data_IF_711116633248
#
_entry.id   IF_711116633248
#
_cell.length_a   1.000
_cell.length_b   1.000
_cell.length_c   1.000
_cell.angle_alpha   90.00
_cell.angle_beta   90.00
_cell.angle_gamma   90.00
#
_symmetry.space_group_name_H-M   'P 1'
#
loop_
_entity.id
_entity.type
_entity.pdbx_description
1 polymer ?
#
# COMPACT_ATOMS: atom_id res chain seq x y z
N UNK A 1 10.33 84.93 1.36
CA UNK A 1 11.71 85.63 1.04
C UNK A 1 12.22 85.54 1.86
N UNK A 2 13.43 85.04 1.99
CA UNK A 2 14.50 85.38 2.87
C UNK A 2 15.70 84.36 2.01
N UNK A 3 16.81 85.13 1.84
CA UNK A 3 17.49 84.95 1.44
C UNK A 3 18.55 84.81 2.07
N UNK A 4 19.61 83.40 2.23
CA UNK A 4 20.52 83.39 2.51
C UNK A 4 21.42 82.87 1.54
N UNK A 5 22.13 84.07 0.30
CA UNK A 5 23.20 84.02 -0.21
C UNK A 5 24.83 83.96 0.44
N UNK A 6 25.28 82.44 0.04
CA UNK A 6 26.81 82.46 -0.13
C UNK A 6 27.35 82.69 1.75
N UNK A 7 27.56 81.38 2.01
CA UNK A 7 29.33 80.88 2.34
C UNK A 7 30.25 79.83 2.24
N UNK A 8 31.17 79.84 1.24
CA UNK A 8 32.12 78.97 0.62
C UNK A 8 31.80 77.42 1.60
N UNK A 9 32.74 76.59 0.74
CA UNK A 9 33.44 74.91 1.36
C UNK A 9 34.31 75.29 1.84
N UNK A 10 33.88 75.96 3.52
CA UNK A 10 34.69 76.05 4.58
C UNK A 10 34.06 75.42 5.86
N UNK A 11 32.62 75.45 6.38
CA UNK A 11 32.23 74.85 7.20
C UNK A 11 32.37 73.63 7.41
N UNK A 12 32.72 72.64 8.17
CA UNK A 12 32.53 71.51 8.41
C UNK A 12 31.35 71.00 8.67
N UNK A 13 30.29 71.20 7.64
CA UNK A 13 29.22 71.27 7.73
C UNK A 13 29.09 69.55 6.38
N UNK A 14 28.90 68.11 7.18
CA UNK A 14 29.20 67.07 6.55
C UNK A 14 27.56 66.86 5.85
N UNK A 15 27.75 67.44 4.68
CA UNK A 15 26.47 67.24 3.87
C UNK A 15 26.08 65.81 3.56
N UNK A 16 27.31 64.97 3.03
CA UNK A 16 26.64 64.20 2.66
C UNK A 16 26.04 63.46 3.94
N UNK A 17 26.36 63.98 4.97
CA UNK A 17 25.35 63.57 6.37
C UNK A 17 24.24 64.03 6.33
N UNK A 18 24.29 65.24 5.99
CA UNK A 18 22.83 65.62 5.81
C UNK A 18 21.91 65.52 4.80
N UNK A 19 22.50 65.12 3.50
CA UNK A 19 21.83 64.95 2.37
C UNK A 19 21.06 63.12 2.63
N UNK A 20 22.04 62.41 3.72
CA UNK A 20 21.70 60.84 3.95
C UNK A 20 20.46 60.91 4.51
N UNK A 21 20.58 61.78 5.74
CA UNK A 21 19.60 62.00 6.61
C UNK A 21 18.35 62.59 6.07
N UNK A 22 18.07 63.62 4.90
CA UNK A 22 16.91 63.99 4.06
C UNK A 22 16.83 62.95 3.41
N UNK A 23 17.19 61.91 2.60
CA UNK A 23 16.82 60.55 1.94
C UNK A 23 16.59 59.95 3.00
N UNK A 24 16.35 59.14 3.88
CA UNK A 24 16.38 58.65 4.96
C UNK A 24 14.74 58.85 5.23
N UNK A 25 14.74 60.44 6.00
CA UNK A 25 13.25 61.07 6.00
C UNK A 25 12.38 60.83 4.84
N UNK A 26 12.94 61.41 3.30
CA UNK A 26 11.77 60.85 2.68
C UNK A 26 11.81 59.43 2.30
N UNK A 27 12.17 58.64 2.84
CA UNK A 27 11.87 57.11 2.89
C UNK A 27 11.44 56.68 3.57
N UNK A 28 10.93 57.59 4.74
CA UNK A 28 9.88 56.77 5.57
C UNK A 28 8.52 56.59 5.00
N UNK A 29 7.94 56.59 4.16
CA UNK A 29 6.43 56.54 3.39
C UNK A 29 6.98 54.98 2.84
N UNK A 30 8.02 54.73 2.24
CA UNK A 30 8.32 53.56 1.82
C UNK A 30 8.71 52.90 2.89
N UNK A 31 9.52 52.90 3.98
CA UNK A 31 9.63 51.65 4.56
C UNK A 31 8.82 51.37 5.16
N UNK A 32 7.89 52.23 5.84
CA UNK A 32 6.10 51.89 6.32
C UNK A 32 5.66 51.23 5.44
N UNK A 33 5.66 51.53 4.39
CA UNK A 33 4.91 50.14 3.34
C UNK A 33 5.64 48.75 2.98
N UNK A 34 7.09 49.12 3.45
CA UNK A 34 8.16 47.64 3.27
C UNK A 34 7.38 46.77 4.56
N UNK A 35 7.41 47.60 5.62
CA UNK A 35 7.39 46.70 7.20
C UNK A 35 5.79 46.53 7.28
N UNK A 36 4.98 47.34 6.62
CA UNK A 36 3.31 46.56 6.80
C UNK A 36 3.57 45.33 5.70
N UNK A 37 4.23 45.12 4.35
CA UNK A 37 4.30 43.92 3.46
C UNK A 37 4.71 42.75 3.92
N UNK A 38 5.67 43.20 4.86
CA UNK A 38 6.35 41.78 5.41
C UNK A 38 5.22 41.51 6.50
N UNK A 39 4.91 42.02 7.58
CA UNK A 39 3.52 42.02 8.06
C UNK A 39 2.44 40.95 7.72
N UNK A 40 2.07 41.50 6.37
CA UNK A 40 1.24 40.48 5.57
C UNK A 40 2.22 38.98 4.99
N UNK A 41 3.04 38.99 4.35
CA UNK A 41 3.66 38.26 4.22
C UNK A 41 3.89 36.77 5.83
N UNK A 42 3.94 37.51 6.46
CA UNK A 42 4.31 36.84 7.80
C UNK A 42 2.49 36.42 8.08
N UNK A 43 1.67 37.33 8.29
CA UNK A 43 0.50 36.44 8.19
C UNK A 43 -0.07 35.92 7.17
N UNK A 44 0.30 35.24 5.86
CA UNK A 44 0.20 34.50 4.92
C UNK A 44 1.04 33.17 5.38
N UNK A 45 2.21 33.48 5.34
CA UNK A 45 2.59 32.22 5.94
C UNK A 45 2.01 31.42 7.54
N UNK A 46 2.29 32.46 8.52
CA UNK A 46 1.11 31.54 9.27
C UNK A 46 -0.03 30.68 9.03
N UNK A 47 -0.81 31.88 8.08
CA UNK A 47 -2.42 30.63 7.88
C UNK A 47 -2.05 29.85 7.00
N UNK A 48 -0.77 29.58 6.16
CA UNK A 48 -0.95 28.26 5.25
C UNK A 48 -0.31 27.29 6.12
N UNK A 49 0.57 27.84 7.17
CA UNK A 49 0.62 26.50 7.78
C UNK A 49 -0.36 26.14 9.01
N UNK A 50 -0.80 27.32 9.58
CA UNK A 50 -2.60 26.80 9.60
C UNK A 50 -3.23 25.58 8.96
N UNK A 51 -3.58 26.03 7.79
CA UNK A 51 -3.72 25.44 6.35
C UNK A 51 -3.86 23.75 6.13
N UNK A 52 -1.95 23.83 6.05
CA UNK A 52 -2.01 22.64 6.63
C UNK A 52 -1.72 21.84 7.49
N UNK A 53 -1.96 21.97 8.86
CA UNK A 53 -2.32 21.48 10.56
C UNK A 53 -4.16 21.27 10.11
N UNK A 54 -4.63 21.92 9.29
CA UNK A 54 -6.36 21.76 8.82
C UNK A 54 -5.88 20.46 8.28
N UNK A 55 -5.65 20.35 7.52
CA UNK A 55 -5.80 19.46 6.42
C UNK A 55 -4.94 17.66 7.12
N UNK A 56 -3.64 18.40 7.98
CA UNK A 56 -3.53 16.97 8.61
C UNK A 56 -4.36 15.93 9.48
N UNK A 57 -4.99 17.47 10.39
CA UNK A 57 -6.23 16.61 11.16
C UNK A 57 -7.44 16.31 10.20
N UNK A 58 -7.68 17.15 9.30
CA UNK A 58 -8.99 16.90 8.50
C UNK A 58 -8.63 14.85 7.95
N UNK A 59 -7.08 14.44 7.61
CA UNK A 59 -6.64 13.55 7.30
C UNK A 59 -6.87 12.22 8.13
N UNK A 60 -6.45 12.65 9.68
CA UNK A 60 -6.93 11.75 10.20
C UNK A 60 -8.50 11.43 11.05
N UNK A 61 -9.07 12.66 10.76
CA UNK A 61 -11.14 12.09 10.85
C UNK A 61 -11.07 10.94 9.73
N UNK A 62 -10.59 11.41 8.49
CA UNK A 62 -11.44 10.69 7.62
C UNK A 62 -10.66 9.27 7.57
N UNK A 63 -9.63 9.20 8.22
CA UNK A 63 -9.27 7.66 8.98
C UNK A 63 -10.19 7.11 10.08
N UNK A 64 -11.14 7.76 10.75
CA UNK A 64 -12.15 7.83 11.80
C UNK A 64 -13.63 7.45 11.15
N UNK A 65 -13.55 8.18 10.06
CA UNK A 65 -15.25 8.21 9.38
C UNK A 65 -16.16 7.32 8.49
N UNK A 66 -15.21 5.82 8.47
CA UNK A 66 -15.93 4.86 8.00
C UNK A 66 -15.96 3.81 9.12
N UNK A 67 -17.10 3.27 9.35
CA UNK A 67 -17.47 1.85 10.16
C UNK A 67 -16.78 1.19 9.68
N UNK A 68 -16.04 0.28 8.65
CA UNK A 68 -14.89 -0.51 7.92
C UNK A 68 -13.68 -0.71 8.88
N UNK A 69 -13.22 1.33 9.18
CA UNK A 69 -11.99 1.25 9.81
C UNK A 69 -12.60 1.05 11.46
N UNK A 70 -13.40 0.80 11.96
CA UNK A 70 -13.58 -0.02 13.10
C UNK A 70 -13.88 -1.46 13.53
N UNK A 71 -13.84 -1.88 12.31
CA UNK A 71 -14.64 -3.69 12.10
C UNK A 71 -12.89 -4.08 11.59
N UNK A 72 -12.01 -3.34 11.56
CA UNK A 72 -10.43 -4.05 11.46
C UNK A 72 -10.03 -5.27 11.94
N UNK A 73 -9.54 -6.54 11.00
CA UNK A 73 -9.48 -7.57 11.92
C UNK A 73 -7.73 -7.57 11.52
N UNK A 74 -6.68 -8.87 12.21
CA UNK A 74 -5.75 -8.67 12.29
C UNK A 74 -6.00 -10.44 12.10
N UNK A 75 -5.01 -10.85 11.18
CA UNK A 75 -4.31 -11.69 10.71
C UNK A 75 -3.17 -12.53 11.50
N UNK A 76 -2.91 -13.71 12.93
CA UNK A 76 -1.78 -14.23 13.15
C UNK A 76 -1.61 -15.61 12.69
N UNK A 77 -0.29 -16.43 12.11
CA UNK A 77 -0.15 -17.47 11.55
C UNK A 77 0.85 -17.72 12.55
N UNK A 78 1.10 -18.77 12.82
CA UNK A 78 2.02 -19.55 14.23
C UNK A 78 3.23 -20.35 13.52
N UNK A 79 3.05 -20.40 11.57
CA UNK A 79 4.13 -20.51 10.88
C UNK A 79 4.46 -20.15 9.31
N UNK A 80 4.41 -18.45 9.87
CA UNK A 80 4.81 -18.11 8.16
C UNK A 80 5.59 -18.45 7.34
N UNK A 81 6.55 -19.36 7.77
CA UNK A 81 7.49 -20.18 6.08
C UNK A 81 6.10 -21.08 5.69
N UNK A 82 5.04 -21.68 6.33
CA UNK A 82 4.23 -23.02 5.68
C UNK A 82 3.12 -22.39 5.36
N UNK A 83 2.49 -21.02 6.02
CA UNK A 83 1.18 -20.68 5.17
C UNK A 83 1.53 -18.86 5.85
N UNK A 84 1.18 -18.12 4.55
CA UNK A 84 0.61 -16.85 5.17
C UNK A 84 -0.86 -16.44 5.40
N UNK A 85 -1.95 -15.65 6.05
CA UNK A 85 -3.01 -15.07 5.64
C UNK A 85 -2.99 -13.82 6.43
N UNK A 86 -4.19 -13.21 5.63
CA UNK A 86 -5.01 -12.26 5.57
C UNK A 86 -6.28 -11.97 5.80
N UNK A 87 -6.82 -11.19 6.92
CA UNK A 87 -7.88 -11.10 7.11
C UNK A 87 -8.68 -9.71 6.94
N UNK A 88 -9.76 -9.91 5.92
CA UNK A 88 -10.39 -8.27 5.63
C UNK A 88 -11.63 -8.42 6.81
N UNK A 89 -12.27 -7.18 6.71
CA UNK A 89 -13.32 -6.76 7.83
C UNK A 89 -14.20 -7.69 7.91
N UNK A 90 -14.87 -8.10 7.26
CA UNK A 90 -15.81 -9.15 7.46
C UNK A 90 -15.40 -10.10 7.50
N UNK A 91 -14.08 -10.65 7.94
CA UNK A 91 -13.31 -11.73 8.74
C UNK A 91 -14.12 -12.02 10.33
N UNK A 92 -14.55 -13.77 10.24
CA UNK A 92 -15.05 -14.19 11.37
C UNK A 92 -13.83 -14.33 12.59
N UNK A 93 -13.90 -13.12 13.45
CA UNK A 93 -12.64 -13.51 14.91
C UNK A 93 -12.54 -14.94 15.28
N UNK A 94 -11.39 -15.78 15.80
CA UNK A 94 -11.44 -16.97 15.96
C UNK A 94 -10.28 -17.61 15.21
N UNK A 95 -10.02 -18.84 15.70
CA UNK A 95 -9.09 -19.59 15.30
C UNK A 95 -9.23 -20.43 14.53
N UNK A 96 -8.29 -20.76 13.35
CA UNK A 96 -9.10 -21.81 12.32
C UNK A 96 -7.44 -22.39 12.10
N UNK A 97 -7.58 -23.50 12.61
CA UNK A 97 -6.55 -24.62 12.12
C UNK A 97 -6.70 -25.63 11.02
N UNK A 98 -5.12 -24.99 10.15
CA UNK A 98 -5.00 -25.44 8.97
C UNK A 98 -4.27 -26.78 9.31
N UNK A 99 -4.64 -27.84 8.53
CA UNK A 99 -4.08 -29.45 9.08
C UNK A 99 -3.58 -30.32 7.66
N UNK A 100 -2.49 -30.99 8.32
CA UNK A 100 -2.53 -32.11 6.70
C UNK A 100 -3.52 -32.78 6.26
N UNK A 101 -3.76 -32.78 5.29
CA UNK A 101 -4.77 -33.19 3.76
C UNK A 101 -5.10 -34.52 4.74
N UNK A 102 -6.23 -35.44 5.10
CA UNK A 102 -6.40 -36.77 5.44
C UNK A 102 -5.77 -37.91 4.14
N UNK A 103 -5.88 -37.54 3.07
CA UNK A 103 -5.48 -38.46 2.20
C UNK A 103 -3.90 -38.39 1.93
N UNK A 104 -3.61 -37.42 1.06
CA UNK A 104 -2.37 -36.55 1.14
C UNK A 104 -1.11 -37.10 2.13
N UNK A 105 -1.63 -36.62 3.54
CA UNK A 105 -0.68 -36.84 4.79
C UNK A 105 -0.27 -35.51 5.04
N UNK A 106 -0.36 -34.23 4.22
CA UNK A 106 0.49 -33.33 4.32
C UNK A 106 -0.20 -31.94 3.76
N UNK A 107 -0.04 -30.84 3.63
CA UNK A 107 -1.00 -29.83 3.23
C UNK A 107 0.27 -29.86 1.74
N UNK A 108 -0.55 -30.00 1.16
CA UNK A 108 0.47 -29.98 0.06
C UNK A 108 -0.08 -28.73 -1.01
N UNK A 109 1.23 -27.96 -1.83
CA UNK A 109 0.94 -27.03 -2.60
C UNK A 109 0.49 -27.19 -3.81
N UNK A 110 -0.09 -26.53 -4.48
CA UNK A 110 -0.79 -26.49 -5.98
C UNK A 110 0.63 -26.14 -6.59
N UNK A 111 1.04 -27.29 -7.71
CA UNK A 111 1.89 -26.97 -8.87
C UNK A 111 1.03 -26.86 -10.53
N UNK A 112 2.27 -26.16 -11.15
CA UNK A 112 2.14 -26.21 -12.41
C UNK A 112 2.42 -27.50 -13.47
N UNK A 113 2.41 -27.44 -14.50
CA UNK A 113 2.55 -28.62 -15.16
C UNK A 113 3.67 -28.23 -16.38
N UNK A 114 4.83 -29.47 -15.78
CA UNK A 114 6.24 -28.91 -17.02
C UNK A 114 6.57 -30.48 -17.37
N UNK A 115 7.14 -30.28 -18.82
CA UNK A 115 6.98 -31.01 -20.11
C UNK A 115 8.70 -30.49 -20.64
N UNK A 116 9.61 -31.57 -19.81
CA UNK A 116 10.95 -31.42 -20.45
C UNK A 116 11.24 -32.51 -21.90
N UNK A 117 11.78 -31.72 -22.45
CA UNK A 117 12.00 -32.83 -23.85
C UNK A 117 12.93 -33.66 -23.33
N UNK A 118 13.33 -34.79 -23.71
CA UNK A 118 14.02 -35.80 -24.04
C UNK A 118 15.65 -35.78 -24.96
N UNK A 119 15.07 -34.96 -25.90
CA UNK A 119 15.83 -34.60 -27.19
C UNK A 119 17.08 -33.92 -26.48
N UNK A 120 17.90 -33.61 -26.85
CA UNK A 120 19.29 -33.09 -26.50
C UNK A 120 19.66 -31.86 -27.80
N UNK A 121 19.95 -30.90 -27.85
CA UNK A 121 20.73 -30.30 -29.12
C UNK A 121 21.80 -29.91 -28.20
N UNK A 122 22.96 -29.32 -29.00
CA UNK A 122 24.49 -28.62 -29.04
C UNK A 122 24.57 -27.15 -28.39
N UNK A 123 23.39 -26.47 -29.32
CA UNK A 123 22.84 -24.94 -29.34
C UNK A 123 21.67 -24.63 -29.52
N UNK A 124 21.36 -23.54 -29.22
CA UNK A 124 20.13 -23.08 -29.42
C UNK A 124 19.64 -22.91 -30.87
N UNK A 125 20.53 -22.94 -31.94
CA UNK A 125 20.51 -22.71 -32.87
C UNK A 125 20.29 -23.95 -33.89
N UNK A 126 20.10 -25.20 -33.21
CA UNK A 126 20.46 -26.40 -33.82
C UNK A 126 18.62 -26.45 -34.69
N UNK A 127 18.81 -26.90 -35.68
CA UNK A 127 17.49 -27.71 -36.53
C UNK A 127 16.89 -28.30 -35.92
N UNK A 128 15.75 -28.17 -35.32
CA UNK A 128 14.69 -29.22 -34.71
C UNK A 128 14.07 -29.84 -36.26
N UNK A 129 14.08 -29.53 -37.19
CA UNK A 129 12.99 -29.51 -38.37
C UNK A 129 13.80 -29.93 -39.71
N UNK A 130 14.35 -30.96 -39.51
CA UNK A 130 15.38 -30.96 -40.98
C UNK A 130 15.02 -32.47 -41.84
N UNK A 131 13.06 -31.99 -42.02
CA UNK A 131 12.78 -33.29 -42.37
C UNK A 131 12.50 -32.81 -44.13
N UNK A 132 12.93 -31.87 -44.37
CA UNK A 132 12.52 -31.30 -46.12
C UNK A 132 11.52 -30.55 -46.44
N UNK A 133 10.27 -30.63 -45.46
CA UNK A 133 9.27 -30.29 -45.63
C UNK A 133 8.88 -29.42 -43.95
N UNK A 134 7.17 -29.11 -44.20
CA UNK A 134 6.90 -28.20 -42.58
C UNK A 134 6.57 -29.93 -42.05
N UNK A 135 6.43 -29.57 -40.73
CA UNK A 135 5.81 -30.33 -39.63
C UNK A 135 4.73 -29.42 -38.84
N UNK A 136 4.35 -30.89 -37.74
CA UNK A 136 3.14 -30.22 -37.22
C UNK A 136 3.75 -30.70 -35.36
N UNK A 137 3.85 -29.05 -34.20
CA UNK A 137 3.92 -29.57 -33.52
C UNK A 137 2.72 -29.12 -33.19
N UNK A 138 1.56 -30.21 -32.20
CA UNK A 138 0.82 -29.67 -31.36
C UNK A 138 0.35 -30.20 -30.21
N UNK A 139 -0.28 -29.24 -29.03
CA UNK A 139 -0.52 -29.84 -27.84
C UNK A 139 -1.85 -29.08 -27.17
N UNK A 140 -2.27 -29.52 -26.20
CA UNK A 140 -3.31 -29.23 -25.56
C UNK A 140 -2.78 -28.61 -23.96
N UNK A 141 -3.48 -27.29 -23.57
CA UNK A 141 -3.17 -27.22 -22.27
C UNK A 141 -4.68 -26.21 -21.68
N UNK A 142 -4.91 -26.76 -20.57
CA UNK A 142 -6.38 -26.70 -19.99
C UNK A 142 -7.69 -27.04 -20.75
N UNK A 143 -7.79 -28.03 -21.74
CA UNK A 143 -8.33 -28.12 -22.69
C UNK A 143 -8.83 -27.78 -24.17
N UNK A 144 -7.60 -26.30 -23.67
CA UNK A 144 -7.66 -25.78 -25.58
C UNK A 144 -5.97 -26.72 -26.43
N UNK A 145 -6.26 -26.87 -27.22
CA UNK A 145 -5.47 -27.03 -28.41
C UNK A 145 -5.25 -26.63 -29.51
N UNK A 146 -3.15 -26.30 -29.06
CA UNK A 146 -2.41 -25.48 -30.21
C UNK A 146 -2.25 -26.19 -31.44
N UNK A 147 -1.90 -25.95 -32.68
CA UNK A 147 -1.42 -26.82 -33.52
C UNK A 147 -0.45 -25.63 -34.22
N UNK A 148 0.70 -26.05 -34.03
CA UNK A 148 2.60 -25.25 -34.70
C UNK A 148 2.26 -26.25 -35.82
N UNK A 149 2.47 -25.07 -37.24
CA UNK A 149 3.33 -25.88 -38.06
C UNK A 149 5.15 -25.04 -38.08
N UNK A 150 5.40 -26.20 -38.10
CA UNK A 150 7.17 -25.76 -37.86
C UNK A 150 7.58 -26.22 -39.59
N UNK A 151 8.11 -25.16 -40.09
CA UNK A 151 9.09 -25.26 -41.07
C UNK A 151 10.14 -26.06 -41.43
N UNK A 152 10.31 -26.44 -42.51
CA UNK A 152 11.80 -27.14 -42.93
C UNK A 152 13.16 -26.04 -42.32
N UNK A 153 14.14 -26.36 -41.38
CA UNK A 153 15.15 -25.47 -41.32
C UNK A 153 14.75 -24.52 -40.00
N UNK A 154 13.49 -24.50 -38.98
CA UNK A 154 13.38 -24.21 -38.21
C UNK A 154 14.53 -24.66 -36.51
N UNK A 155 15.20 -23.97 -36.36
CA UNK A 155 15.92 -24.08 -35.11
C UNK A 155 14.88 -24.00 -33.69
N UNK A 156 15.74 -24.36 -32.43
CA UNK A 156 15.14 -24.59 -31.20
C UNK A 156 15.00 -23.38 -30.67
N UNK A 157 15.85 -22.12 -30.71
CA UNK A 157 14.78 -20.83 -30.41
C UNK A 157 13.71 -20.41 -31.37
N UNK A 158 14.05 -21.02 -32.54
CA UNK A 158 12.94 -20.34 -33.08
C UNK A 158 11.22 -21.11 -32.83
N UNK A 159 11.38 -22.67 -32.33
CA UNK A 159 10.79 -23.25 -32.12
C UNK A 159 10.01 -22.91 -30.69
N UNK A 160 11.11 -22.50 -29.62
CA UNK A 160 10.47 -21.83 -28.41
C UNK A 160 9.92 -20.71 -28.77
N UNK A 161 10.25 -19.72 -29.51
CA UNK A 161 9.55 -18.25 -29.90
C UNK A 161 8.35 -18.66 -30.83
N UNK A 162 8.32 -19.77 -31.56
CA UNK A 162 6.95 -19.92 -32.52
C UNK A 162 5.74 -20.24 -31.05
N UNK A 163 6.30 -21.02 -30.08
CA UNK A 163 5.54 -21.57 -28.56
C UNK A 163 4.67 -20.14 -28.26
N UNK A 164 5.96 -19.11 -28.06
CA UNK A 164 5.43 -18.20 -26.87
C UNK A 164 5.00 -17.34 -27.50
N UNK A 165 4.97 -16.48 -29.06
CA UNK A 165 4.62 -15.94 -29.52
C UNK A 165 2.95 -16.07 -30.25
N UNK A 166 2.71 -17.25 -30.08
CA UNK A 166 1.69 -18.15 -30.59
C UNK A 166 0.55 -17.41 -30.15
N UNK A 167 -1.02 -16.94 -30.93
CA UNK A 167 -1.44 -16.11 -30.60
C UNK A 167 -2.81 -16.72 -30.17
N UNK A 168 -3.15 -18.59 -30.02
CA UNK A 168 -3.76 -18.89 -29.88
C UNK A 168 -3.16 -19.76 -28.46
N UNK A 169 -2.14 -19.81 -28.22
CA UNK A 169 -1.28 -19.77 -27.19
C UNK A 169 -2.31 -19.58 -25.54
N UNK A 170 -2.60 -20.66 -25.00
CA UNK A 170 -3.37 -20.55 -23.50
C UNK A 170 -2.58 -20.13 -22.42
N UNK A 171 -1.28 -20.18 -22.64
CA UNK A 171 -0.45 -19.73 -21.17
C UNK A 171 0.45 -20.56 -21.09
N UNK A 172 0.81 -21.38 -22.16
CA UNK A 172 2.05 -22.41 -21.97
C UNK A 172 3.55 -21.39 -22.32
N UNK A 173 4.28 -21.54 -21.43
CA UNK A 173 5.41 -20.86 -21.25
C UNK A 173 6.60 -22.16 -21.85
N UNK A 174 7.25 -22.04 -23.08
CA UNK A 174 8.44 -22.66 -23.74
C UNK A 174 9.85 -21.53 -23.24
N UNK A 175 10.59 -22.44 -22.85
CA UNK A 175 12.67 -22.38 -22.60
C UNK A 175 12.84 -22.89 -22.68
N UNK A 176 14.52 -22.96 -23.26
CA UNK A 176 15.69 -24.02 -23.45
C UNK A 176 16.00 -23.86 -22.25
N UNK A 177 16.28 -25.10 -21.17
CA UNK A 177 17.59 -24.66 -20.54
C UNK A 177 18.83 -25.70 -21.24
N UNK A 178 19.82 -24.89 -20.65
CA UNK A 178 21.23 -25.55 -20.70
C UNK A 178 22.00 -26.50 -19.70
N UNK A 179 21.56 -27.93 -19.78
CA UNK A 179 22.00 -28.79 -18.77
C UNK A 179 23.14 -28.80 -18.49
N UNK A 180 24.05 -28.15 -19.04
CA UNK A 180 25.65 -28.14 -19.13
C UNK A 180 26.34 -28.93 -20.38
N UNK A 181 27.58 -29.27 -20.50
CA UNK A 181 27.80 -29.83 -21.60
C UNK A 181 27.54 -29.75 -23.00
N UNK A 182 27.11 -28.94 -23.80
CA UNK A 182 26.13 -28.46 -24.59
C UNK A 182 24.97 -29.26 -24.59
N UNK A 183 24.39 -29.77 -23.65
CA UNK A 183 22.68 -30.32 -23.87
C UNK A 183 21.72 -29.04 -23.74
N UNK A 184 21.24 -28.75 -24.42
CA UNK A 184 19.90 -27.57 -24.37
C UNK A 184 18.99 -28.43 -24.37
N UNK A 185 17.69 -28.42 -24.09
CA UNK A 185 16.50 -28.90 -23.90
C UNK A 185 15.07 -27.96 -23.74
N UNK A 186 14.12 -28.56 -24.55
CA UNK A 186 12.58 -27.22 -24.55
C UNK A 186 12.46 -27.60 -23.34
N UNK A 187 11.47 -26.90 -22.91
CA UNK A 187 10.66 -27.33 -21.45
C UNK A 187 9.77 -26.66 -21.38
N UNK A 188 8.47 -26.49 -21.38
CA UNK A 188 7.25 -26.50 -21.94
C UNK A 188 6.69 -25.93 -20.10
N UNK A 189 6.37 -25.21 -19.77
CA UNK A 189 5.78 -24.97 -18.42
C UNK A 189 4.25 -23.77 -18.83
N UNK A 190 3.40 -24.63 -17.58
CA UNK A 190 2.11 -24.16 -17.86
C UNK A 190 1.82 -23.18 -16.90
N UNK A 191 1.10 -22.15 -16.95
CA UNK A 191 1.19 -20.67 -16.44
C UNK A 191 0.11 -20.75 -15.19
N UNK A 192 -1.01 -22.01 -15.23
CA UNK A 192 -1.96 -22.09 -14.18
C UNK A 192 -1.31 -22.99 -13.38
N UNK A 193 -1.44 -23.09 -11.91
CA UNK A 193 -1.24 -24.62 -11.38
C UNK A 193 -2.66 -26.03 -11.17
N UNK A 194 -2.76 -26.41 -10.33
CA UNK A 194 -3.57 -27.67 -10.25
C UNK A 194 -3.95 -28.43 -11.34
N UNK A 195 -4.77 -29.68 -10.54
CA UNK A 195 -4.55 -30.73 -11.60
C UNK A 195 -5.20 -30.95 -12.83
N UNK A 196 -6.09 -30.34 -13.10
CA UNK A 196 -6.82 -30.03 -14.23
C UNK A 196 -5.71 -28.78 -15.46
N UNK A 197 -4.79 -27.82 -15.39
CA UNK A 197 -3.99 -27.02 -16.08
C UNK A 197 -2.60 -28.07 -16.76
N UNK A 198 -2.79 -29.10 -16.98
CA UNK A 198 -2.18 -30.59 -17.67
C UNK A 198 -1.58 -29.98 -19.03
N UNK A 199 -0.23 -29.89 -19.75
CA UNK A 199 0.14 -30.07 -21.10
C UNK A 199 -0.01 -31.47 -21.76
N UNK A 200 -0.32 -31.56 -22.37
CA UNK A 200 -0.30 -32.67 -23.38
C UNK A 200 0.15 -32.58 -24.95
N UNK A 201 1.30 -33.49 -25.21
CA UNK A 201 1.80 -33.41 -26.85
C UNK A 201 0.95 -34.42 -27.59
N UNK A 202 -0.14 -33.67 -28.39
CA UNK A 202 -1.23 -34.74 -28.94
C UNK A 202 -0.02 -35.79 -29.84
N UNK A 203 -1.02 -37.03 -30.36
CA UNK A 203 -0.93 -37.83 -31.66
C UNK A 203 -0.72 -36.89 -32.68
N UNK A 204 -1.48 -36.26 -33.45
CA UNK A 204 -0.84 -35.09 -34.08
C UNK A 204 0.26 -34.86 -34.28
N UNK A 205 0.87 -34.36 -33.48
CA UNK A 205 2.54 -33.92 -33.62
C UNK A 205 4.14 -34.95 -34.68
N UNK A 206 3.51 -34.09 -36.01
CA UNK A 206 4.41 -35.02 -36.39
C UNK A 206 6.03 -34.43 -36.67
N UNK A 207 5.94 -33.63 -35.78
CA UNK A 207 8.17 -32.95 -35.70
C UNK A 207 8.35 -34.28 -35.06
N UNK A 208 9.31 -34.65 -35.24
CA UNK A 208 10.38 -35.81 -34.67
C UNK A 208 11.24 -35.73 -33.78
N UNK A 209 10.98 -36.50 -32.65
CA UNK A 209 11.77 -36.13 -31.14
C UNK A 209 11.28 -34.98 -30.44
N UNK A 210 9.52 -35.07 -30.71
CA UNK A 210 8.66 -34.18 -29.50
C UNK A 210 7.71 -34.68 -29.63
N UNK A 211 7.50 -35.58 -29.73
CA UNK A 211 6.06 -36.70 -29.59
C UNK A 211 5.93 -36.70 -28.13
N UNK A 212 4.86 -37.17 -27.33
CA UNK A 212 4.86 -37.22 -26.18
C UNK A 212 5.28 -37.77 -25.60
N UNK A 213 5.97 -38.76 -25.52
CA UNK A 213 7.06 -39.51 -25.11
C UNK A 213 8.22 -39.19 -25.46
N UNK A 214 8.63 -38.21 -25.70
CA UNK A 214 9.98 -37.50 -26.08
C UNK A 214 10.07 -36.67 -24.91
N UNK A 215 8.92 -36.43 -24.04
CA UNK A 215 9.20 -35.53 -23.05
C UNK A 215 8.82 -36.22 -21.60
N UNK A 216 9.54 -35.60 -20.94
CA UNK A 216 9.47 -36.39 -19.19
C UNK A 216 8.69 -34.68 -18.27
N UNK A 217 7.22 -35.68 -17.83
CA UNK A 217 6.80 -34.83 -17.23
C UNK A 217 6.66 -34.74 -15.67
N UNK A 218 6.31 -33.38 -15.15
CA UNK A 218 5.98 -33.31 -13.71
C UNK A 218 4.86 -32.57 -13.74
N UNK A 219 3.93 -33.61 -13.03
CA UNK A 219 2.36 -33.41 -13.09
C UNK A 219 1.94 -32.35 -12.67
N UNK A 220 1.15 -31.41 -13.13
CA UNK A 220 0.01 -30.13 -12.48
C UNK A 220 -0.25 -31.37 -10.94
N UNK A 221 -0.46 -29.83 -9.74
CA UNK A 221 -1.04 -31.13 -8.98
C UNK A 221 -2.21 -29.84 -7.87
N UNK A 222 -3.22 -30.03 -7.49
CA UNK A 222 -3.88 -29.47 -6.76
C UNK A 222 -3.13 -28.75 -5.43
N UNK A 223 -3.34 -28.18 -4.62
CA UNK A 223 -3.22 -27.94 -3.09
C UNK A 223 -4.16 -28.36 -2.52
N UNK A 224 -4.22 -29.13 -1.16
CA UNK A 224 -4.83 -30.35 -0.60
C UNK A 224 -3.80 -29.79 0.80
N UNK A 225 -4.87 -29.84 2.02
CA UNK A 225 -5.04 -29.25 2.93
C UNK A 225 -6.30 -29.79 3.61
N UNK A 226 -6.23 -29.47 5.23
CA UNK A 226 -7.54 -29.98 5.82
C UNK A 226 -7.79 -28.57 6.69
N UNK A 227 -9.29 -27.90 6.88
CA UNK A 227 -9.69 -26.98 7.69
C UNK A 227 -10.54 -27.55 9.03
N UNK A 228 -10.02 -27.58 10.27
CA UNK A 228 -11.39 -27.87 10.81
C UNK A 228 -11.61 -29.65 10.92
N UNK A 229 -10.84 -30.30 10.36
CA UNK A 229 -10.78 -31.58 9.92
C UNK A 229 -11.74 -31.92 8.53
N UNK A 230 -12.08 -30.77 7.85
CA UNK A 230 -12.92 -30.72 6.93
C UNK A 230 -11.24 -30.41 5.46
N UNK A 231 -11.01 -31.74 4.47
CA UNK A 231 -10.23 -31.92 3.55
C UNK A 231 -10.90 -30.67 2.25
N UNK A 232 -10.10 -30.24 1.88
CA UNK A 232 -9.84 -28.67 1.00
C UNK A 232 -9.15 -29.04 0.02
N UNK A 233 -9.34 -28.94 -1.60
CA UNK A 233 -8.54 -29.12 -2.66
C UNK A 233 -8.73 -27.86 -3.77
N UNK A 234 -7.98 -26.77 -3.69
CA UNK A 234 -7.58 -25.76 -4.80
C UNK A 234 -6.69 -25.84 -5.74
N UNK A 235 -6.84 -25.48 -6.89
CA UNK A 235 -6.10 -25.38 -7.87
C UNK A 235 -5.00 -24.24 -7.62
N UNK A 236 -4.99 -23.47 -7.02
CA UNK A 236 -3.89 -22.58 -6.72
C UNK A 236 -3.89 -22.55 -5.39
N UNK A 237 -2.22 -22.30 -4.44
CA UNK A 237 -1.58 -21.94 -3.44
C UNK A 237 -2.11 -20.95 -2.98
N UNK A 238 -2.43 -19.69 -3.29
CA UNK A 238 -3.45 -18.52 -2.97
C UNK A 238 -4.96 -18.51 -3.09
N UNK A 239 -5.98 -18.43 -2.16
CA UNK A 239 -7.82 -18.54 -2.08
C UNK A 239 -7.85 -17.66 -0.86
N UNK A 240 -9.04 -17.21 -1.35
CA UNK A 240 -9.98 -16.29 -0.31
C UNK A 240 -11.26 -17.04 0.22
N UNK A 241 -12.07 -18.35 -0.79
CA UNK A 241 -13.01 -18.34 -0.99
C UNK A 241 -13.30 -19.89 0.12
N UNK A 242 -12.08 -19.82 0.50
CA UNK A 242 -12.49 -20.85 2.00
C UNK A 242 -12.82 -20.99 3.20
N UNK A 243 -12.43 -19.74 3.97
CA UNK A 243 -12.75 -18.93 5.21
C UNK A 243 -13.10 -17.32 4.27
N UNK A 244 -14.75 -17.17 4.61
CA UNK A 244 -15.10 -15.83 3.79
C UNK A 244 -14.16 -14.72 4.68
N UNK A 245 -13.54 -13.74 3.97
CA UNK A 245 -13.22 -12.49 4.78
C UNK A 245 -11.34 -13.19 4.89
N UNK A 246 -11.17 -14.28 4.88
CA UNK A 246 -9.50 -14.64 5.10
C UNK A 246 -9.04 -15.16 4.15
N UNK A 247 -7.90 -14.57 3.53
CA UNK A 247 -6.43 -14.87 2.16
C UNK A 247 -5.88 -15.70 2.72
N UNK A 248 -5.96 -17.21 2.27
CA UNK A 248 -4.90 -17.75 2.68
C UNK A 248 -3.62 -18.04 1.39
N UNK A 249 -2.36 -18.07 1.71
CA UNK A 249 -1.37 -18.50 0.90
C UNK A 249 -0.26 -19.61 1.75
N UNK A 250 -0.67 -20.52 0.61
CA UNK A 250 0.13 -22.14 1.06
C UNK A 250 1.80 -21.52 0.61
N UNK A 251 3.11 -21.49 1.44
CA UNK A 251 3.82 -20.92 0.86
C UNK A 251 4.95 -22.37 1.14
N UNK A 252 4.67 -23.42 1.98
CA UNK A 252 5.43 -24.62 1.72
C UNK A 252 4.89 -25.99 1.87
N UNK A 253 5.22 -27.09 1.47
CA UNK A 253 4.83 -28.05 1.87
C UNK A 253 5.15 -28.72 3.36
N UNK A 254 3.93 -29.29 4.13
CA UNK A 254 4.66 -29.72 5.60
C UNK A 254 3.46 -30.92 6.46
N UNK A 255 4.23 -31.59 7.27
CA UNK A 255 3.55 -32.77 7.66
C UNK A 255 2.76 -32.14 9.02
N UNK A 256 2.73 -30.85 9.39
CA UNK A 256 2.58 -29.91 10.49
C UNK A 256 1.24 -28.89 10.63
N UNK A 257 0.61 -29.18 11.40
CA UNK A 257 -0.53 -27.95 11.52
C UNK A 257 -0.45 -27.11 11.95
N UNK A 258 -0.90 -25.55 10.81
CA UNK A 258 -0.66 -24.39 11.28
C UNK A 258 -1.96 -23.54 11.47
N UNK A 259 -1.62 -23.03 12.62
CA UNK A 259 -2.77 -21.90 12.95
C UNK A 259 -3.35 -20.96 12.96
N UNK A 260 -4.34 -19.87 12.10
CA UNK A 260 -4.05 -18.87 12.24
C UNK A 260 -5.71 -18.54 13.03
N UNK A 261 -5.15 -17.47 13.54
CA UNK A 261 -5.96 -16.32 14.80
C UNK A 261 -6.20 -14.98 14.12
N UNK A 262 -7.50 -15.14 13.93
CA UNK A 262 -8.25 -13.35 13.22
C UNK A 262 -8.93 -12.98 14.51
N UNK A 263 -8.47 -11.76 14.90
CA UNK A 263 -8.75 -10.97 16.03
C UNK A 263 -9.17 -9.83 15.22
N UNK A 264 -9.89 -8.79 16.33
CA UNK A 264 -10.64 -7.71 16.16
C UNK A 264 -9.17 -6.37 16.14
N UNK A 265 -8.90 -5.69 15.34
CA UNK A 265 -7.80 -4.51 15.37
C UNK A 265 -8.28 -3.67 16.09
N UNK A 266 -7.43 -3.66 17.62
CA UNK A 266 -8.34 -2.37 18.77
C UNK A 266 -6.97 -1.62 18.78
N UNK A 267 -5.90 -2.60 18.12
CA UNK A 267 -4.69 -1.22 18.22
C UNK A 267 -4.76 -0.50 17.19
N UNK A 268 -4.60 -0.87 16.05
CA UNK A 268 -4.86 0.13 15.02
C UNK A 268 -5.86 1.46 14.65
N UNK A 269 -7.18 1.00 15.23
CA UNK A 269 -7.98 1.79 15.81
C UNK A 269 -7.38 2.99 16.75
N UNK A 270 -6.99 2.36 17.81
CA UNK A 270 -6.50 3.34 18.71
C UNK A 270 -5.40 4.09 18.16
N UNK A 271 -4.70 3.41 17.52
CA UNK A 271 -3.25 4.02 16.71
C UNK A 271 -4.45 5.67 16.05
N UNK A 272 -5.06 5.19 15.49
CA UNK A 272 -6.28 6.28 14.49
C UNK A 272 -6.34 7.51 15.10
N UNK A 273 -7.13 6.97 16.70
CA UNK A 273 -7.61 7.50 17.67
C UNK A 273 -6.15 8.69 18.11
N UNK A 274 -5.27 8.70 18.64
CA UNK A 274 -4.16 8.91 18.99
C UNK A 274 -3.83 9.97 18.11
N UNK A 275 -3.68 9.20 16.90
CA UNK A 275 -3.25 10.35 15.32
C UNK A 275 -4.36 11.67 15.71
N UNK A 276 -5.78 11.27 15.55
CA UNK A 276 -6.64 12.97 15.34
C UNK A 276 -6.20 12.98 16.63
N UNK A 277 -6.19 12.97 17.79
CA UNK A 277 -5.80 13.81 19.22
C UNK A 277 -4.67 14.58 19.08
N UNK A 278 -3.49 14.26 18.54
CA UNK A 278 -2.35 15.01 18.16
C UNK A 278 -2.63 15.73 17.44
N UNK A 279 -3.57 15.70 16.03
CA UNK A 279 -3.50 16.57 15.21
C UNK A 279 -4.51 17.94 15.67
N UNK A 280 -5.21 17.30 16.40
CA UNK A 280 -6.53 18.54 16.94
C UNK A 280 -5.48 19.11 17.66
N UNK A 281 -4.75 18.85 19.04
CA UNK A 281 -3.94 19.25 19.80
C UNK A 281 -2.93 20.08 18.95
N UNK A 282 -2.03 19.65 18.13
CA UNK A 282 -1.18 20.45 17.23
C UNK A 282 -1.85 21.96 16.62
N UNK A 283 -3.05 21.33 16.42
CA UNK A 283 -3.96 22.80 15.89
C UNK A 283 -4.32 24.29 16.72
N UNK A 284 -4.41 23.31 18.35
CA UNK A 284 -4.72 24.21 19.07
C UNK A 284 -2.95 24.90 19.86
N UNK A 285 -2.44 24.01 19.65
CA UNK A 285 -1.29 24.96 20.02
C UNK A 285 -0.73 25.53 19.23
N UNK A 286 -0.28 25.10 17.81
CA UNK A 286 -0.86 26.31 16.66
C UNK A 286 -1.19 27.67 17.03
N UNK A 287 -2.65 27.86 17.10
CA UNK A 287 -2.85 28.98 17.57
C UNK A 287 -3.06 30.00 18.40
N UNK A 288 -3.25 29.03 19.45
CA UNK A 288 -2.73 29.29 20.83
C UNK A 288 -0.85 30.41 20.55
N UNK A 289 -0.25 29.53 19.87
CA UNK A 289 0.83 30.19 19.89
C UNK A 289 1.04 31.35 18.90
N UNK A 290 0.18 31.72 17.86
CA UNK A 290 0.03 32.43 17.45
C UNK A 290 -0.78 33.71 17.33
N UNK A 291 -1.66 33.03 18.24
CA UNK A 291 -2.48 34.08 19.03
C UNK A 291 -1.88 35.28 20.28
N UNK A 292 -1.53 34.39 21.01
CA UNK A 292 -0.62 35.19 22.45
C UNK A 292 -0.21 36.47 22.59
N UNK A 293 -0.40 36.94 23.71
CA UNK A 293 0.62 38.23 23.71
C UNK A 293 1.18 37.72 24.56
N UNK A 294 2.64 38.09 24.46
CA UNK A 294 3.97 37.85 25.17
C UNK A 294 4.33 39.28 26.20
N UNK A 295 3.82 38.92 27.42
CA UNK A 295 3.98 40.16 28.56
C UNK A 295 5.74 40.21 28.50
N UNK A 296 6.54 39.25 28.19
CA UNK A 296 7.72 39.29 28.17
C UNK A 296 8.50 40.35 27.06
N UNK A 297 8.09 40.45 26.03
CA UNK A 297 8.54 41.48 24.54
C UNK A 297 7.57 42.72 24.78
N UNK A 298 6.56 42.51 25.39
CA UNK A 298 5.48 43.06 25.40
C UNK A 298 4.68 43.12 23.57
N UNK A 299 4.43 42.65 23.06
CA UNK A 299 4.48 42.06 21.62
C UNK A 299 3.16 40.92 21.48
N UNK A 300 2.19 41.04 20.57
CA UNK A 300 1.50 39.89 20.16
C UNK A 300 2.01 39.04 19.42
N UNK A 301 1.88 38.04 19.20
CA UNK A 301 2.16 37.23 17.91
C UNK A 301 1.18 37.54 17.09
N UNK A 302 1.80 36.97 15.71
CA UNK A 302 1.58 37.38 14.18
C UNK A 302 0.03 37.55 14.04
N UNK A 303 -0.59 36.43 14.75
CA UNK A 303 -2.61 36.86 14.84
C UNK A 303 -3.38 37.40 15.87
N UNK A 304 -2.47 38.18 16.81
CA UNK A 304 -2.90 38.64 18.08
C UNK A 304 -3.95 39.59 17.84
N UNK A 305 -3.97 40.28 16.39
CA UNK A 305 -5.00 41.16 16.04
C UNK A 305 -6.37 40.76 14.94
N UNK A 306 -6.06 39.41 14.62
CA UNK A 306 -6.78 38.22 14.32
C UNK A 306 -8.14 37.93 14.74
N UNK A 307 -9.32 37.49 14.13
CA UNK A 307 -10.39 36.89 15.04
C UNK A 307 -10.57 35.35 14.33
N UNK A 308 -9.75 35.34 13.09
CA UNK A 308 -9.94 33.78 12.38
C UNK A 308 -9.73 33.03 12.85
N UNK A 309 -8.56 32.84 13.26
CA UNK A 309 -8.10 31.38 14.51
C UNK A 309 -9.34 31.30 15.97
N UNK A 310 -9.43 32.17 16.00
CA UNK A 310 -9.91 31.99 17.83
C UNK A 310 -11.84 31.38 16.82
N UNK A 311 -12.19 32.03 15.97
CA UNK A 311 -13.41 31.55 14.84
C UNK A 311 -12.97 30.01 14.76
N UNK A 312 -11.92 29.34 14.53
CA UNK A 312 -12.19 27.82 13.87
C UNK A 312 -11.57 27.68 15.02
N UNK A 313 -11.06 27.59 15.99
CA UNK A 313 -11.18 26.77 17.48
C UNK A 313 -12.52 26.52 18.25
N UNK A 314 -12.76 27.66 18.14
CA UNK A 314 -14.66 27.56 18.57
C UNK A 314 -15.54 26.68 18.02
N UNK A 315 -15.75 26.86 16.48
CA UNK A 315 -15.78 25.65 15.61
C UNK A 315 -15.24 23.84 16.41
N UNK A 316 -14.31 23.85 15.88
CA UNK A 316 -13.99 22.49 16.23
C UNK A 316 -14.43 22.15 17.85
N UNK A 317 -14.12 22.66 18.62
CA UNK A 317 -14.50 22.77 20.09
C UNK A 317 -16.18 22.36 19.96
N UNK A 318 -16.71 23.27 19.56
CA UNK A 318 -17.94 22.86 19.29
C UNK A 318 -18.53 21.68 18.39
N UNK A 319 -17.51 21.40 17.78
CA UNK A 319 -18.04 19.85 16.78
C UNK A 319 -18.01 19.00 17.77
N UNK A 320 -16.95 19.05 18.48
CA UNK A 320 -15.65 17.62 19.81
C UNK A 320 -16.51 17.63 20.38
N UNK A 321 -17.55 18.68 20.77
CA UNK A 321 -17.96 18.43 22.55
C UNK A 321 -19.51 18.50 22.13
N UNK A 322 -20.10 18.32 20.92
CA UNK A 322 -21.23 17.83 19.90
C UNK A 322 -22.19 16.75 20.42
N UNK A 323 -23.26 16.01 20.78
CA UNK A 323 -23.59 15.09 20.81
C UNK A 323 -24.45 14.15 19.69
N UNK A 324 -23.84 13.15 19.46
CA UNK A 324 -24.51 12.58 17.99
C UNK A 324 -25.69 12.07 18.64
N UNK A 325 -26.68 12.39 17.85
CA UNK A 325 -28.01 11.55 18.34
C UNK A 325 -28.17 10.51 17.15
N UNK A 326 -29.35 9.09 18.01
CA UNK A 326 -29.25 8.12 17.10
C UNK A 326 -28.44 6.95 18.15
N UNK A 327 -27.38 7.24 19.05
CA UNK A 327 -26.22 6.78 19.56
C UNK A 327 -27.19 5.97 20.95
N UNK A 328 -26.75 5.04 21.73
CA UNK A 328 -26.58 4.50 22.73
C UNK A 328 -26.89 5.95 23.91
N UNK A 329 -27.22 5.70 25.02
CA UNK A 329 -27.31 7.26 26.13
C UNK A 329 -25.36 7.02 26.34
N UNK A 330 -24.91 6.03 26.71
CA UNK A 330 -23.42 5.71 27.00
C UNK A 330 -22.42 5.61 25.78
N UNK A 331 -22.90 6.32 24.54
CA UNK A 331 -22.16 6.48 23.36
C UNK A 331 -22.23 7.42 22.35
N UNK A 332 -22.81 8.53 23.24
CA UNK A 332 -23.04 9.90 22.28
C UNK A 332 -22.13 11.14 22.47
N UNK A 333 -20.75 10.93 23.30
CA UNK A 333 -20.04 12.06 23.22
C UNK A 333 -18.80 11.17 23.48
N UNK A 334 -17.59 11.99 23.27
CA UNK A 334 -16.18 11.38 22.88
C UNK A 334 -15.75 11.66 24.27
N UNK A 335 -15.96 12.18 25.17
CA UNK A 335 -15.64 11.95 26.79
C UNK A 335 -16.65 10.53 27.15
N UNK A 336 -17.45 9.89 26.42
CA UNK A 336 -18.33 8.86 27.39
C UNK A 336 -17.09 7.61 26.14
N UNK A 337 -16.28 7.83 25.86
CA UNK A 337 -15.68 6.95 24.86
C UNK A 337 -13.74 7.10 25.19
N UNK A 338 -13.19 7.81 26.57
CA UNK A 338 -12.67 8.12 26.95
C UNK A 338 -12.06 9.25 26.26
N UNK A 339 -12.59 10.00 25.72
CA UNK A 339 -11.62 11.64 25.07
C UNK A 339 -12.13 12.54 25.47
N UNK A 340 -11.19 12.69 26.31
CA UNK A 340 -12.05 14.61 26.91
C UNK A 340 -11.32 15.50 27.07
N UNK A 341 -11.84 17.01 27.03
CA UNK A 341 -11.10 18.36 26.75
C UNK A 341 -10.74 18.69 28.06
N UNK A 342 -9.03 19.09 28.14
CA UNK A 342 -9.23 20.04 28.51
C UNK A 342 -9.53 21.21 29.25
N UNK A 343 -10.16 21.76 30.56
CA UNK A 343 -10.66 22.87 30.51
C UNK A 343 -9.72 24.72 30.37
N UNK A 344 -8.50 24.37 30.20
CA UNK A 344 -7.39 25.41 30.43
C UNK A 344 -6.79 25.24 29.61
N UNK A 345 -6.58 24.12 28.78
CA UNK A 345 -6.10 24.14 27.45
C UNK A 345 -6.33 23.85 26.11
N UNK A 346 -7.74 23.15 26.47
CA UNK A 346 -8.80 23.35 25.63
C UNK A 346 -8.23 21.84 24.45
N UNK A 347 -6.63 21.10 24.73
CA UNK A 347 -6.26 20.12 24.01
C UNK A 347 -7.35 19.03 24.85
N UNK A 348 -7.21 17.69 23.36
CA UNK A 348 -7.95 16.86 23.94
C UNK A 348 -7.33 15.56 25.01
N UNK A 349 -7.25 14.91 25.45
CA UNK A 349 -6.75 14.06 26.14
C UNK A 349 -7.55 12.16 26.08
N UNK A 350 -6.62 11.52 26.36
CA UNK A 350 -6.98 9.76 26.36
C UNK A 350 -7.07 9.44 27.57
N UNK A 351 -8.02 9.00 27.97
CA UNK A 351 -8.18 7.67 28.89
C UNK A 351 -8.04 6.55 27.82
N UNK A 352 -7.06 6.39 27.99
CA UNK A 352 -6.67 4.88 27.82
C UNK A 352 -7.28 3.64 28.23
N UNK A 353 -7.63 3.70 29.79
CA UNK A 353 -8.27 2.93 30.18
C UNK A 353 -9.98 2.36 29.46
N UNK A 354 -10.91 3.55 29.80
CA UNK A 354 -12.12 3.83 29.28
C UNK A 354 -11.58 3.77 28.06
N UNK A 355 -11.10 4.14 27.01
CA UNK A 355 -11.09 3.45 25.70
C UNK A 355 -10.95 1.76 25.17
N UNK A 356 -10.01 1.82 25.96
CA UNK A 356 -9.73 0.23 25.34
C UNK A 356 -11.09 -0.88 25.85
N UNK A 357 -11.77 -0.62 27.03
CA UNK A 357 -13.05 -0.83 27.30
C UNK A 357 -13.85 -0.83 26.46
N UNK A 358 -14.35 0.34 26.13
CA UNK A 358 -15.32 0.73 24.94
C UNK A 358 -15.02 0.27 23.61
N UNK A 359 -13.57 0.01 22.97
CA UNK A 359 -13.00 -0.66 21.93
C UNK A 359 -13.18 -2.12 21.73
N UNK A 360 -13.25 -2.96 23.29
CA UNK A 360 -13.19 -3.83 23.39
C UNK A 360 -14.92 -4.62 23.18
N UNK A 361 -15.67 -3.67 24.13
CA UNK A 361 -16.39 -4.95 25.08
C UNK A 361 -17.90 -4.19 24.37
N UNK A 362 -18.01 -2.49 23.30
CA UNK A 362 -18.90 -1.76 22.24
C UNK A 362 -18.94 -1.74 21.11
#
# INVERSE_FOLDING_TARGET
MSIVTGVGLSSGIDYNSIITKLIEVERIPIKMLQDRADKYNDKITVYNDLDSKLETLMDAVEKLKTDDNFYEKTSSVSDESIVSATASNSAAAGLYLIEPHSVAGKIQLASADRRTSLTSFTSTTDVVNSSGSDQVFEYTYGGTTVTLTIADGTTLEELRDAINNDTDNPGVTATIINVGSSDYRLVLTGKDTGSSNTISITSSTTLTGFTDSDFTASSAQDAKFSIGGIDVVKSSNTFSDVIPGVTITLLSESTSSVSITVNNDVDTIKQNIEDFVDAYNDVVDYIDAKTQYSTLTNSGAELSDETTPDVILTRLKTIISSRVSGQPSDLRTLAQLGITTNYETGHLEIDSSTLTDKLTND
#
